data_IF_458052656080
#
_entry.id   IF_458052656080
#
_cell.length_a   1.000
_cell.length_b   1.000
_cell.length_c   1.000
_cell.angle_alpha   90.00
_cell.angle_beta   90.00
_cell.angle_gamma   90.00
#
_symmetry.space_group_name_H-M   'P 1'
#
loop_
_entity.id
_entity.type
_entity.pdbx_description
1 polymer ?
#
# COMPACT_ATOMS: atom_id res chain seq x y z
N UNK A 1 -6.85 9.37 71.11
CA UNK A 1 -5.28 9.42 70.22
C UNK A 1 -5.41 8.47 69.46
N UNK A 2 -6.22 8.01 68.15
CA UNK A 2 -6.59 7.46 67.40
C UNK A 2 -5.93 7.73 66.03
N UNK A 3 -5.58 6.32 65.65
CA UNK A 3 -3.94 6.44 64.44
C UNK A 3 -4.79 6.93 62.83
N UNK A 4 -3.73 8.42 62.55
CA UNK A 4 -3.94 8.62 60.95
C UNK A 4 -2.85 7.61 60.56
N UNK A 5 -3.26 6.36 60.21
CA UNK A 5 -2.44 5.32 59.75
C UNK A 5 -2.40 4.78 57.89
N UNK A 6 -3.63 5.05 57.57
CA UNK A 6 -4.18 4.38 56.22
C UNK A 6 -3.82 5.05 55.15
N UNK A 7 -3.65 6.29 54.74
CA UNK A 7 -3.55 7.18 54.17
C UNK A 7 -2.55 7.01 52.46
N UNK A 8 -1.50 6.70 53.15
CA UNK A 8 -0.36 6.43 52.45
C UNK A 8 0.08 5.11 51.82
N UNK A 9 -0.69 4.26 52.21
CA UNK A 9 -0.35 2.73 51.73
C UNK A 9 -1.44 2.82 50.66
N UNK A 10 -2.71 3.16 50.58
CA UNK A 10 -3.85 2.93 49.59
C UNK A 10 -3.32 3.75 48.47
N UNK A 11 -3.03 5.22 48.79
CA UNK A 11 -2.18 6.85 47.94
C UNK A 11 -1.03 5.48 46.96
N UNK A 12 -0.12 5.05 47.25
CA UNK A 12 1.38 4.16 46.53
C UNK A 12 0.35 3.24 45.57
N UNK A 13 -0.81 2.32 46.00
CA UNK A 13 -1.35 1.22 45.75
C UNK A 13 -2.13 2.06 44.23
N UNK A 14 -2.74 3.30 44.23
CA UNK A 14 -3.26 3.71 43.29
C UNK A 14 -2.31 4.47 42.42
N UNK A 15 -1.36 5.08 43.01
CA UNK A 15 0.17 5.40 42.04
C UNK A 15 0.91 4.14 40.99
N UNK A 16 0.56 3.23 42.01
CA UNK A 16 1.21 2.04 40.94
C UNK A 16 0.35 1.61 39.75
N UNK A 17 -1.41 1.67 40.31
CA UNK A 17 -2.18 1.28 38.67
C UNK A 17 -2.33 3.00 37.82
N UNK A 18 -2.08 4.14 38.30
CA UNK A 18 -2.41 4.90 37.20
C UNK A 18 -1.12 5.34 36.14
N UNK A 19 0.14 4.91 37.07
CA UNK A 19 1.48 4.97 36.17
C UNK A 19 1.13 3.88 35.20
N UNK A 20 1.17 2.68 34.58
CA UNK A 20 0.69 1.90 33.60
C UNK A 20 -0.08 2.59 32.84
N UNK A 21 -1.34 2.95 33.18
CA UNK A 21 -2.67 3.08 32.48
C UNK A 21 -1.91 4.75 31.66
N UNK A 22 -1.18 6.08 32.62
CA UNK A 22 -0.82 6.86 32.09
C UNK A 22 0.45 6.80 30.43
N UNK A 23 1.32 5.50 30.69
CA UNK A 23 2.19 5.40 29.99
C UNK A 23 1.29 4.81 28.98
N UNK A 24 0.50 3.72 29.00
CA UNK A 24 -0.59 3.23 27.76
C UNK A 24 -1.29 4.39 26.79
N UNK A 25 -1.50 5.52 27.54
CA UNK A 25 -2.35 6.28 26.99
C UNK A 25 -1.54 7.50 26.15
N UNK A 26 -0.50 7.60 26.66
CA UNK A 26 0.92 8.54 26.56
C UNK A 26 0.97 7.37 24.60
N UNK A 27 1.61 6.57 24.93
CA UNK A 27 1.52 5.21 23.71
C UNK A 27 0.63 5.63 22.54
N UNK A 28 -0.60 5.08 22.75
CA UNK A 28 -1.70 5.46 22.32
C UNK A 28 -1.12 6.96 21.27
N UNK A 29 -1.57 7.62 22.12
CA UNK A 29 -1.24 9.41 21.88
C UNK A 29 -0.20 9.40 20.73
N UNK A 30 1.05 9.01 21.07
CA UNK A 30 2.12 8.94 19.96
C UNK A 30 1.54 7.69 18.73
N UNK A 31 1.24 6.67 18.61
CA UNK A 31 0.53 6.77 17.59
C UNK A 31 0.35 6.76 16.59
N UNK A 32 -0.63 7.72 17.06
CA UNK A 32 -1.79 8.53 16.23
C UNK A 32 -1.78 9.83 15.61
N UNK A 33 -0.90 10.37 16.54
CA UNK A 33 -0.12 12.09 16.49
C UNK A 33 0.67 12.03 15.09
N UNK A 34 1.69 10.96 15.29
CA UNK A 34 3.10 11.13 14.49
C UNK A 34 2.31 10.58 13.41
N UNK A 35 2.33 11.38 12.12
CA UNK A 35 2.32 10.98 10.65
C UNK A 35 2.65 9.41 10.30
N UNK A 36 2.55 8.48 9.67
CA UNK A 36 3.30 7.30 9.48
C UNK A 36 2.94 6.90 8.06
N UNK A 37 3.60 6.83 7.13
CA UNK A 37 3.41 6.42 6.18
C UNK A 37 3.65 4.65 5.94
N UNK A 38 2.47 4.25 5.59
CA UNK A 38 2.61 3.01 4.88
C UNK A 38 1.68 2.73 3.98
N UNK A 39 2.27 2.56 2.93
CA UNK A 39 1.21 1.82 1.87
C UNK A 39 1.70 0.06 1.55
N UNK A 40 0.78 -0.32 1.22
CA UNK A 40 1.02 -1.88 0.76
C UNK A 40 0.26 -2.15 -0.66
N UNK A 41 0.85 -2.15 -1.68
CA UNK A 41 0.78 -2.15 -2.85
C UNK A 41 0.92 -3.71 -3.69
N UNK A 42 -0.32 -4.28 -3.66
CA UNK A 42 -0.17 -5.66 -4.29
C UNK A 42 -0.69 -5.53 -5.53
N UNK A 43 0.23 -6.02 -6.76
CA UNK A 43 -0.21 -6.36 -8.18
C UNK A 43 -0.59 -7.94 -8.40
N UNK A 44 -1.80 -8.20 -8.49
CA UNK A 44 -1.96 -9.26 -9.26
C UNK A 44 -2.22 -9.64 -10.84
N UNK A 45 -1.18 -10.12 -11.51
CA UNK A 45 -1.21 -10.34 -12.89
C UNK A 45 -1.78 -11.77 -13.47
N UNK A 46 -2.31 -11.97 -14.71
CA UNK A 46 -2.92 -13.43 -15.09
C UNK A 46 -3.14 -13.00 -16.62
N UNK A 47 -2.78 -14.22 -17.55
CA UNK A 47 -2.88 -14.63 -18.92
C UNK A 47 -3.97 -15.10 -18.95
N UNK A 48 -4.55 -14.87 -19.90
CA UNK A 48 -6.08 -15.92 -19.99
C UNK A 48 -5.76 -16.65 -21.36
N UNK A 49 -6.33 -17.73 -21.62
CA UNK A 49 -6.42 -18.79 -22.79
C UNK A 49 -6.55 -17.77 -24.29
N UNK A 50 -6.63 -17.01 -24.25
CA UNK A 50 -6.44 -16.33 -25.63
C UNK A 50 -5.91 -15.28 -25.85
N UNK A 51 -4.43 -15.34 -24.83
CA UNK A 51 -3.57 -14.41 -24.89
C UNK A 51 -4.58 -12.79 -23.97
N UNK A 52 -5.56 -13.33 -22.85
CA UNK A 52 -5.52 -12.18 -22.48
C UNK A 52 -4.84 -11.63 -21.92
N UNK A 53 -4.94 -10.55 -21.15
CA UNK A 53 -3.80 -9.59 -20.08
C UNK A 53 -4.86 -9.27 -18.96
N UNK A 54 -4.94 -9.26 -18.01
CA UNK A 54 -5.40 -9.15 -16.54
C UNK A 54 -4.66 -8.73 -15.62
N UNK A 55 -4.78 -7.28 -15.69
CA UNK A 55 -3.74 -6.69 -14.00
C UNK A 55 -4.68 -5.98 -13.38
N UNK A 56 -4.66 -6.34 -11.80
CA UNK A 56 -5.10 -5.71 -11.09
C UNK A 56 -3.74 -5.40 -9.86
N UNK A 57 -4.11 -3.72 -9.43
CA UNK A 57 -3.48 -3.28 -8.80
C UNK A 57 -4.63 -2.78 -7.61
N UNK A 58 -4.20 -3.00 -6.38
CA UNK A 58 -4.98 -2.87 -4.76
C UNK A 58 -3.70 -2.18 -3.89
N UNK A 59 -4.06 -0.80 -4.00
CA UNK A 59 -3.25 -0.17 -2.96
C UNK A 59 -3.86 -0.70 -1.92
N UNK A 60 -3.42 -0.40 -0.56
CA UNK A 60 -3.98 -0.20 1.32
C UNK A 60 -3.15 0.70 1.68
N UNK A 61 -3.88 1.59 2.40
CA UNK A 61 -3.32 2.54 3.20
C UNK A 61 -3.33 2.07 4.69
N UNK A 62 -2.19 1.23 5.47
CA UNK A 62 -2.02 0.93 6.98
C UNK A 62 -1.29 1.87 7.44
N UNK A 63 -1.04 3.23 7.01
CA UNK A 63 -0.90 4.37 7.91
C UNK A 63 -1.91 4.98 8.29
N UNK A 64 -1.63 6.08 9.36
CA UNK A 64 -2.47 6.93 10.42
C UNK A 64 -3.20 8.24 9.85
N UNK A 65 -2.98 8.60 8.20
CA UNK A 65 -2.79 9.73 7.49
C UNK A 65 -3.05 9.68 6.13
N UNK A 66 -3.97 9.76 5.82
CA UNK A 66 -4.67 10.07 4.08
C UNK A 66 -3.68 10.29 3.18
N UNK A 67 -3.19 9.49 2.45
CA UNK A 67 -2.32 9.47 1.06
C UNK A 67 -2.92 10.19 -0.41
N UNK A 68 -2.17 11.28 -0.75
CA UNK A 68 -2.93 11.73 -1.83
C UNK A 68 -2.01 11.34 -3.03
N UNK A 69 -2.77 10.75 -3.94
CA UNK A 69 -2.02 9.79 -5.09
C UNK A 69 -2.11 10.68 -6.26
N UNK A 70 -0.91 11.52 -6.72
CA UNK A 70 -1.02 12.31 -7.93
C UNK A 70 -0.98 11.20 -9.18
N UNK A 71 -0.64 10.42 -9.32
CA UNK A 71 -0.38 9.58 -10.30
C UNK A 71 -0.38 8.22 -9.94
N UNK A 72 -1.17 6.96 -10.39
CA UNK A 72 -1.12 5.79 -10.19
C UNK A 72 -0.95 5.29 -12.06
N UNK A 73 -0.03 4.64 -12.33
CA UNK A 73 0.07 4.11 -13.58
C UNK A 73 0.65 2.75 -13.64
N UNK A 74 0.19 1.54 -14.18
CA UNK A 74 0.65 0.31 -14.62
C UNK A 74 0.03 0.10 -15.83
N UNK A 75 1.38 -0.13 -16.43
CA UNK A 75 1.79 -0.66 -18.21
C UNK A 75 2.53 -1.84 -18.33
N UNK A 76 2.10 -2.75 -19.23
CA UNK A 76 2.20 -3.94 -19.83
C UNK A 76 3.22 -3.89 -20.62
N UNK A 77 4.70 -3.66 -21.08
CA UNK A 77 5.46 -3.29 -22.08
C UNK A 77 6.00 -4.69 -22.41
N UNK A 78 5.84 -5.09 -24.13
CA UNK A 78 6.80 -6.17 -24.37
C UNK A 78 8.17 -6.34 -23.95
N UNK A 79 8.93 -7.41 -24.72
CA UNK A 79 10.43 -7.83 -25.12
C UNK A 79 10.84 -6.59 -25.84
N UNK A 80 9.95 -5.74 -26.87
CA UNK A 80 10.87 -4.67 -27.67
C UNK A 80 10.82 -3.41 -26.85
N UNK A 81 10.01 -3.11 -25.83
CA UNK A 81 10.15 -2.26 -24.98
C UNK A 81 8.79 -1.47 -25.82
N UNK A 82 7.65 -2.00 -26.65
CA UNK A 82 6.36 -1.50 -27.04
C UNK A 82 5.56 -1.28 -26.02
N UNK A 83 4.43 -0.09 -25.13
CA UNK A 83 3.83 -0.82 -24.63
C UNK A 83 2.51 -1.38 -25.40
N UNK A 84 2.12 -2.46 -24.93
CA UNK A 84 1.08 -3.57 -25.10
C UNK A 84 -0.15 -3.09 -24.31
N UNK A 85 -0.13 -2.23 -23.25
CA UNK A 85 -1.67 -1.82 -22.60
C UNK A 85 -1.06 -0.94 -21.26
N UNK A 86 -2.17 0.15 -21.21
CA UNK A 86 -1.63 1.17 -19.99
C UNK A 86 -2.65 1.32 -19.84
N UNK A 87 -2.78 1.51 -18.30
CA UNK A 87 -4.09 2.54 -17.45
C UNK A 87 -3.62 3.45 -16.20
N UNK A 88 -3.80 4.12 -16.45
CA UNK A 88 -3.55 6.20 -15.62
C UNK A 88 -4.44 6.19 -14.88
N UNK A 89 -4.12 6.56 -13.74
CA UNK A 89 -5.22 7.08 -13.04
C UNK A 89 -4.71 8.14 -11.75
N UNK A 90 -5.50 9.08 -11.76
CA UNK A 90 -4.84 10.68 -11.21
C UNK A 90 -5.74 11.14 -10.23
N UNK A 91 -5.52 11.39 -9.15
CA UNK A 91 -5.83 12.22 -7.76
C UNK A 91 -7.01 11.42 -7.60
N UNK A 92 -6.04 10.84 -6.34
CA UNK A 92 -6.55 9.36 -5.95
C UNK A 92 -6.56 9.78 -4.01
N UNK A 93 -7.38 10.03 -3.04
CA UNK A 93 -7.44 9.95 -2.18
C UNK A 93 -7.65 8.74 -1.42
N UNK A 94 -6.73 8.06 -1.04
CA UNK A 94 -6.00 6.88 -0.08
C UNK A 94 -6.46 7.13 1.67
N UNK A 95 -7.28 6.92 1.99
CA UNK A 95 -7.66 7.17 3.45
C UNK A 95 -7.24 6.56 4.51
N UNK A 96 -6.75 6.56 5.73
CA UNK A 96 -6.05 5.57 6.74
C UNK A 96 -6.91 4.55 6.43
N UNK A 97 -6.28 3.28 6.86
CA UNK A 97 -6.98 1.86 6.93
C UNK A 97 -7.48 1.14 5.87
N UNK A 98 -7.68 2.41 4.46
CA UNK A 98 -8.97 1.45 3.46
C UNK A 98 -7.35 0.99 2.06
N UNK A 99 -8.59 0.60 1.49
CA UNK A 99 -8.18 0.04 0.13
C UNK A 99 -8.48 0.63 -0.53
N UNK A 100 -7.64 1.16 -1.94
CA UNK A 100 -8.16 1.35 -3.82
C UNK A 100 -7.86 0.16 -4.31
N UNK A 101 -8.84 -0.11 -4.64
CA UNK A 101 -8.90 -1.05 -6.19
C UNK A 101 -8.87 -0.04 -7.52
N UNK A 102 -7.61 -0.24 -8.15
CA UNK A 102 -7.61 0.51 -9.45
C UNK A 102 -8.54 -0.47 -10.27
N UNK A 103 -9.32 0.23 -11.22
CA UNK A 103 -10.12 -0.88 -12.43
C UNK A 103 -9.07 -1.85 -13.39
N UNK A 104 -9.35 -2.90 -13.11
CA UNK A 104 -8.55 -3.77 -14.20
C UNK A 104 -8.48 -3.32 -15.54
N UNK A 105 -6.94 -3.68 -15.76
CA UNK A 105 -6.69 -3.47 -17.15
C UNK A 105 -6.47 -4.92 -17.61
N UNK A 106 -7.61 -4.68 -18.72
CA UNK A 106 -7.53 -5.91 -19.67
C UNK A 106 -7.47 -5.70 -21.17
N UNK A 107 -6.73 -6.40 -21.21
CA UNK A 107 -5.88 -6.21 -22.58
C UNK A 107 -6.19 -7.35 -24.09
N UNK A 108 -6.99 -7.28 -24.76
CA UNK A 108 -7.03 -8.30 -25.85
C UNK A 108 -5.70 -8.96 -26.57
N UNK A 109 -5.21 -9.69 -26.42
CA UNK A 109 -4.79 -10.52 -27.37
C UNK A 109 -4.84 -10.24 -28.71
N UNK A 110 -3.94 -9.46 -29.66
CA UNK A 110 -4.29 -9.57 -30.92
C UNK A 110 -2.57 -10.25 -31.31
N UNK A 111 -2.53 -10.63 -32.95
CA UNK A 111 -1.67 -11.56 -33.29
C UNK A 111 0.42 -10.66 -33.43
N UNK A 112 0.04 -9.45 -33.16
CA UNK A 112 1.54 -8.84 -32.59
C UNK A 112 1.77 -8.91 -31.28
N UNK A 113 0.33 -9.30 -29.84
CA UNK A 113 0.62 -9.52 -28.61
C UNK A 113 0.93 -11.15 -28.58
N UNK A 114 0.90 -11.98 -29.37
CA UNK A 114 1.08 -13.46 -29.46
C UNK A 114 2.21 -14.22 -29.22
N UNK A 115 3.67 -13.72 -29.77
CA UNK A 115 4.63 -13.99 -30.21
C UNK A 115 5.46 -13.40 -29.34
N UNK A 116 5.66 -12.77 -28.22
CA UNK A 116 6.50 -12.41 -27.38
C UNK A 116 6.55 -13.26 -26.37
N UNK A 117 7.42 -13.42 -25.76
CA UNK A 117 7.95 -14.67 -24.63
C UNK A 117 7.89 -14.31 -23.00
N UNK A 118 8.21 -12.64 -23.19
CA UNK A 118 8.76 -11.59 -21.76
C UNK A 118 8.07 -10.20 -22.51
N UNK A 119 6.80 -9.94 -20.88
CA UNK A 119 6.63 -8.90 -20.74
C UNK A 119 7.17 -7.89 -19.49
N UNK A 120 6.95 -7.45 -19.47
CA UNK A 120 7.51 -6.30 -18.38
C UNK A 120 6.34 -5.66 -17.57
N UNK A 121 5.96 -5.52 -16.23
CA UNK A 121 4.91 -4.61 -16.26
C UNK A 121 5.53 -3.75 -15.03
N UNK A 122 5.17 -2.48 -15.30
CA UNK A 122 5.52 -0.89 -14.35
C UNK A 122 4.90 -0.54 -14.15
N UNK A 123 4.84 -0.29 -12.91
CA UNK A 123 4.15 0.62 -11.66
C UNK A 123 4.79 1.87 -11.37
N UNK A 124 4.08 2.69 -11.85
CA UNK A 124 4.53 4.10 -11.33
C UNK A 124 3.30 4.45 -10.43
N UNK A 125 3.68 4.66 -8.72
CA UNK A 125 3.34 5.56 -7.71
C UNK A 125 4.05 6.73 -7.71
N UNK A 126 2.92 7.81 -7.81
CA UNK A 126 3.43 9.17 -7.35
C UNK A 126 2.34 9.94 -6.49
N UNK A 127 3.08 10.17 -5.13
CA UNK A 127 1.93 10.94 -4.02
C UNK A 127 2.42 11.81 -3.39
N UNK A 128 1.53 11.96 -2.27
CA UNK A 128 1.98 13.26 -1.41
C UNK A 128 1.45 12.61 -0.31
N UNK A 129 2.21 12.76 0.63
CA UNK A 129 2.39 12.64 2.16
C UNK A 129 2.72 13.68 2.94
N UNK A 130 1.97 14.48 3.59
CA UNK A 130 2.82 15.26 5.29
C UNK A 130 3.17 16.23 3.87
N UNK A 131 2.68 17.26 2.90
CA UNK A 131 3.33 18.07 2.09
C UNK A 131 4.90 17.70 0.93
N UNK A 132 5.11 16.48 1.40
CA UNK A 132 6.31 15.66 0.68
C UNK A 132 5.85 15.38 -0.50
N UNK A 133 6.47 15.38 -1.44
CA UNK A 133 6.49 14.32 -2.97
C UNK A 133 7.21 12.91 -2.73
N UNK A 134 6.40 12.05 -3.00
CA UNK A 134 7.27 10.70 -3.25
C UNK A 134 6.99 10.16 -4.84
N UNK A 135 7.89 9.20 -5.15
CA UNK A 135 7.88 8.32 -6.13
C UNK A 135 8.11 7.46 -5.61
N UNK A 136 7.61 6.43 -6.51
CA UNK A 136 7.56 4.90 -6.23
C UNK A 136 7.49 4.19 -7.80
N UNK A 137 8.50 3.40 -8.07
CA UNK A 137 8.65 2.47 -9.90
C UNK A 137 8.91 1.61 -9.26
N UNK A 138 7.92 0.63 -10.20
CA UNK A 138 8.91 -1.00 -9.55
C UNK A 138 8.60 -1.52 -11.35
N UNK A 139 9.30 -2.31 -11.61
CA UNK A 139 9.63 -3.02 -13.09
C UNK A 139 9.48 -4.52 -12.53
N UNK A 140 8.54 -5.19 -12.67
CA UNK A 140 8.78 -6.81 -12.77
C UNK A 140 8.72 -7.47 -14.32
N UNK A 141 9.24 -8.40 -14.55
CA UNK A 141 9.47 -9.17 -16.20
C UNK A 141 9.40 -10.58 -15.52
N UNK A 142 8.05 -10.99 -16.53
CA UNK A 142 7.37 -12.56 -16.70
C UNK A 142 7.93 -12.56 -18.25
N UNK A 143 8.63 -14.18 -17.91
CA UNK A 143 9.49 -14.62 -18.93
C UNK A 143 8.17 -16.24 -19.58
N UNK A 144 7.37 -16.42 -18.85
CA UNK A 144 6.81 -17.91 -18.82
C UNK A 144 4.85 -17.79 -19.13
N UNK A 145 4.42 -18.07 -20.38
CA UNK A 145 2.59 -17.99 -20.58
C UNK A 145 2.12 -18.20 -19.41
N UNK A 146 0.99 -18.72 -19.46
CA UNK A 146 -0.27 -18.70 -18.85
C UNK A 146 0.16 -18.94 -16.94
N UNK A 147 0.87 -17.81 -16.62
CA UNK A 147 1.61 -17.43 -15.50
C UNK A 147 0.10 -16.47 -14.32
N UNK A 148 -0.12 -16.81 -13.58
CA UNK A 148 -0.60 -15.79 -12.59
C UNK A 148 0.52 -15.94 -11.94
N UNK A 149 1.01 -13.85 -11.51
CA UNK A 149 2.05 -13.59 -10.96
C UNK A 149 1.54 -12.54 -9.85
N UNK A 150 1.39 -12.54 -8.37
CA UNK A 150 0.87 -11.78 -7.10
C UNK A 150 2.34 -11.10 -6.73
N UNK A 151 2.11 -9.76 -6.80
CA UNK A 151 3.28 -9.08 -6.60
C UNK A 151 3.10 -8.49 -5.22
N UNK A 152 3.91 -8.20 -4.26
CA UNK A 152 3.21 -7.28 -2.92
C UNK A 152 4.34 -6.83 -2.61
N UNK A 153 4.79 -5.50 -1.97
CA UNK A 153 5.44 -4.26 -1.70
C UNK A 153 5.12 -3.50 -0.67
N UNK A 154 5.69 -3.14 0.61
CA UNK A 154 5.60 -2.47 1.76
C UNK A 154 6.17 -1.03 1.04
N UNK A 155 5.64 0.09 0.65
CA UNK A 155 6.35 1.53 0.83
C UNK A 155 6.23 2.01 2.29
N UNK A 156 7.31 2.10 3.21
CA UNK A 156 7.23 3.06 4.93
C UNK A 156 8.23 4.07 4.47
N UNK A 157 7.45 5.07 5.56
CA UNK A 157 8.29 6.22 6.26
C UNK A 157 7.77 7.02 7.00
#
# INVERSE_FOLDING_TARGET
MAEKGGEGRNGRKKLYAIIPAALILMLILYTLVIPRLHLVIAISYSEGIFNTFDIDVVIKNAGNRAVNVTKLAVSLVNSTGTTVGKKTVRYIEIKPWKYYNMEELHILGDENNTHNVTYSISLTLIFKFNGYDYKHFNNFTTEEPYVRMDFREDVRG
#
